data_IF_331901616685
#
_entry.id   IF_331901616685
#
_cell.length_a   1.000
_cell.length_b   1.000
_cell.length_c   1.000
_cell.angle_alpha   90.00
_cell.angle_beta   90.00
_cell.angle_gamma   90.00
#
_symmetry.space_group_name_H-M   'P 1'
#
loop_
_entity.id
_entity.type
_entity.pdbx_description
1 polymer ?
#
# COMPACT_ATOMS: atom_id res chain seq x y z
N UNK A 1 -11.42 -12.45 2.81
CA UNK A 1 -11.22 -11.22 1.97
C UNK A 1 -9.74 -10.92 1.95
N UNK A 2 -9.05 -11.37 0.19
CA UNK A 2 -7.87 -11.35 -0.04
C UNK A 2 -7.32 -9.65 0.33
N UNK A 3 -6.06 -9.92 0.01
CA UNK A 3 -5.21 -8.19 -0.19
C UNK A 3 -5.79 -7.29 -1.37
N UNK A 4 -6.33 -8.35 -2.37
CA UNK A 4 -6.69 -7.52 -3.77
C UNK A 4 -8.17 -7.29 -3.77
N UNK A 5 -9.01 -8.00 -3.11
CA UNK A 5 -10.13 -7.86 -2.88
C UNK A 5 -10.46 -6.06 -1.71
N UNK A 6 -9.79 -6.11 -0.71
CA UNK A 6 -9.81 -5.06 0.38
C UNK A 6 -8.80 -4.03 -0.80
N UNK A 7 -8.30 -4.17 -1.51
CA UNK A 7 -7.86 -2.82 -2.69
C UNK A 7 -8.68 -2.35 -3.58
N UNK A 8 -9.42 -3.08 -4.12
CA UNK A 8 -11.05 -3.26 -5.00
C UNK A 8 -12.04 -2.40 -3.66
N UNK A 9 -12.35 -2.37 -3.15
CA UNK A 9 -12.94 -1.93 -2.11
C UNK A 9 -12.27 -0.15 -1.43
N UNK A 10 -11.46 -0.29 -1.52
CA UNK A 10 -10.75 1.48 -0.89
C UNK A 10 -10.83 1.88 -1.85
N UNK A 11 -10.67 1.42 -3.20
CA UNK A 11 -10.19 2.20 -4.33
C UNK A 11 -12.17 2.57 -5.11
N UNK A 12 -13.17 1.59 -4.70
CA UNK A 12 -14.24 1.90 -5.07
C UNK A 12 -14.73 3.02 -4.02
N UNK A 13 -14.40 3.23 -2.92
CA UNK A 13 -15.13 4.20 -1.59
C UNK A 13 -13.76 5.32 -2.44
N UNK A 14 -14.77 7.09 -2.39
CA UNK A 14 -14.60 7.90 -2.29
C UNK A 14 -13.24 8.21 -1.25
N UNK A 15 -13.62 8.04 -0.06
CA UNK A 15 -12.76 7.99 1.31
C UNK A 15 -11.55 8.07 1.44
N UNK A 16 -11.71 6.56 0.41
CA UNK A 16 -10.35 5.90 0.97
C UNK A 16 -9.75 5.58 -0.73
N UNK A 17 -10.15 6.06 -1.84
CA UNK A 17 -9.57 5.37 -3.05
C UNK A 17 -8.34 6.38 -3.22
N UNK A 18 -8.03 7.65 -2.29
CA UNK A 18 -6.68 8.52 -2.46
C UNK A 18 -5.84 8.01 -1.61
N UNK A 19 -5.99 6.84 -1.02
CA UNK A 19 -4.97 6.27 -0.20
C UNK A 19 -4.18 5.94 -0.54
N UNK A 20 -2.42 5.88 -0.43
CA UNK A 20 -1.27 5.65 -0.38
C UNK A 20 -1.28 4.26 0.37
N UNK A 21 -1.23 3.07 -0.67
CA UNK A 21 -1.48 1.69 -0.32
C UNK A 21 0.73 0.83 -0.60
N UNK A 22 0.95 0.36 0.12
CA UNK A 22 1.88 -1.19 0.03
C UNK A 22 1.28 -1.78 0.05
N UNK A 23 1.12 -3.16 -0.61
CA UNK A 23 1.07 -4.60 -0.23
C UNK A 23 2.78 -4.88 0.24
N UNK A 24 2.46 -5.90 1.19
CA UNK A 24 3.59 -6.75 2.11
C UNK A 24 2.94 -8.09 1.66
N UNK A 25 3.35 -9.19 1.01
CA UNK A 25 3.02 -10.48 1.10
C UNK A 25 4.72 -11.78 0.65
N UNK A 26 3.95 -13.06 1.14
CA UNK A 26 4.85 -14.23 1.63
C UNK A 26 5.45 -14.35 -0.24
N UNK A 27 4.48 -14.51 -1.05
CA UNK A 27 4.82 -14.89 -2.52
C UNK A 27 4.24 -13.65 -3.24
N UNK A 28 5.45 -13.33 -4.12
CA UNK A 28 4.55 -12.45 -5.16
C UNK A 28 4.73 -13.06 -6.67
N UNK A 29 3.67 -13.33 -6.96
CA UNK A 29 3.44 -14.08 -8.67
C UNK A 29 2.91 -12.86 -9.05
N UNK A 30 3.36 -13.20 -11.21
CA UNK A 30 3.77 -11.90 -11.39
C UNK A 30 2.29 -11.53 -11.92
N UNK A 31 1.46 -12.03 -11.43
CA UNK A 31 -0.20 -11.83 -11.95
C UNK A 31 -0.58 -10.82 -11.07
N UNK A 32 -0.33 -11.43 -9.62
CA UNK A 32 -1.01 -10.38 -8.09
C UNK A 32 -0.40 -9.36 -8.08
N UNK A 33 0.65 -9.18 -8.67
CA UNK A 33 2.18 -8.07 -9.09
C UNK A 33 1.21 -6.66 -9.68
N UNK A 34 1.04 -7.32 -10.79
CA UNK A 34 0.67 -6.52 -12.10
C UNK A 34 -1.01 -6.05 -11.56
N UNK A 35 -2.03 -7.11 -10.79
CA UNK A 35 -3.32 -6.64 -10.44
C UNK A 35 -3.38 -5.84 -9.14
N UNK A 36 -2.21 -5.69 -8.23
CA UNK A 36 -2.01 -4.82 -7.28
C UNK A 36 -1.73 -3.25 -8.23
N UNK A 37 -0.89 -3.01 -9.15
CA UNK A 37 -0.45 -1.81 -9.71
C UNK A 37 -1.54 -1.49 -10.42
N UNK A 38 -2.05 -2.21 -11.05
CA UNK A 38 -3.49 -1.76 -11.48
C UNK A 38 -4.75 -1.16 -10.82
N UNK A 39 -4.69 -1.05 -9.63
CA UNK A 39 -5.16 -0.93 -8.26
C UNK A 39 -4.26 0.26 -7.68
N UNK A 40 -3.35 0.79 -8.16
CA UNK A 40 -2.59 1.92 -8.17
C UNK A 40 -2.25 1.92 -6.71
N UNK A 41 -1.29 0.92 -6.20
CA UNK A 41 -0.40 0.81 -5.46
C UNK A 41 1.05 1.30 -5.54
N UNK A 42 1.49 1.65 -4.05
CA UNK A 42 2.63 2.54 -4.71
C UNK A 42 3.67 1.96 -4.54
N UNK A 43 4.04 0.75 -3.76
CA UNK A 43 4.47 -0.45 -3.94
C UNK A 43 3.88 -2.09 -3.49
N UNK A 44 4.87 -2.84 -4.29
CA UNK A 44 4.59 -4.67 -3.91
C UNK A 44 6.08 -5.12 -3.42
N UNK A 45 5.95 -5.24 -1.55
CA UNK A 45 7.12 -6.04 -1.31
C UNK A 45 6.95 -7.54 -0.75
N UNK A 46 8.33 -8.18 -1.51
CA UNK A 46 7.59 -9.66 -1.33
C UNK A 46 8.97 -9.59 0.36
N UNK A 47 7.85 -10.37 1.17
CA UNK A 47 8.85 -10.59 2.79
C UNK A 47 9.70 -11.63 2.40
N UNK A 48 10.23 -12.71 1.50
CA UNK A 48 11.31 -13.33 1.04
C UNK A 48 12.36 -12.09 1.15
N UNK A 49 12.34 -11.39 0.33
CA UNK A 49 13.34 -10.69 0.28
C UNK A 49 13.70 -9.20 1.07
N UNK A 50 12.67 -8.82 1.94
CA UNK A 50 12.56 -8.09 2.91
C UNK A 50 13.03 -8.80 4.35
N UNK A 51 13.10 -10.06 4.07
CA UNK A 51 13.72 -10.63 5.47
C UNK A 51 15.39 -10.35 5.92
N UNK A 52 16.06 -10.24 4.89
CA UNK A 52 17.50 -9.70 4.77
C UNK A 52 18.03 -8.58 4.93
N UNK A 53 16.49 -7.90 4.82
CA UNK A 53 16.95 -6.32 5.03
C UNK A 53 15.80 -5.60 5.30
N UNK A 54 15.07 -5.88 6.33
CA UNK A 54 13.99 -5.57 6.65
C UNK A 54 14.32 -4.06 7.59
N UNK A 55 15.42 -4.15 7.79
CA UNK A 55 15.66 -2.27 8.65
C UNK A 55 15.90 -1.40 7.57
N UNK A 56 17.00 -1.99 6.20
CA UNK A 56 16.33 -0.85 5.14
C UNK A 56 15.00 -0.38 4.83
N UNK A 57 14.06 -1.37 4.87
CA UNK A 57 12.51 -1.35 4.32
C UNK A 57 12.17 -0.29 5.36
N UNK A 58 12.01 -0.57 6.07
CA UNK A 58 11.22 0.54 7.27
C UNK A 58 11.83 1.85 7.50
N UNK A 59 13.24 1.58 7.31
CA UNK A 59 13.47 2.88 6.92
C UNK A 59 13.35 3.50 6.06
N UNK A 60 13.34 3.32 5.10
CA UNK A 60 12.41 3.25 3.50
C UNK A 60 11.18 4.10 3.78
N UNK A 61 10.28 3.40 3.91
CA UNK A 61 8.66 3.46 4.75
C UNK A 61 8.90 5.10 5.22
N UNK A 62 9.99 4.83 6.35
CA UNK A 62 10.40 6.42 7.59
C UNK A 62 10.32 6.97 6.30
N UNK A 63 11.24 7.45 5.47
CA UNK A 63 11.65 8.39 4.28
C UNK A 63 10.58 8.51 3.58
N UNK A 64 10.12 7.69 3.21
CA UNK A 64 8.79 7.99 2.06
C UNK A 64 7.70 8.83 2.69
N UNK A 65 7.46 8.47 4.31
CA UNK A 65 6.43 9.47 4.71
C UNK A 65 6.81 10.54 5.13
N UNK A 66 8.31 11.03 5.67
CA UNK A 66 8.63 12.29 5.63
C UNK A 66 8.90 13.01 4.16
N UNK A 67 9.32 12.40 3.19
CA UNK A 67 9.22 13.35 2.38
C UNK A 67 8.45 13.79 1.06
N UNK A 68 7.32 12.68 1.44
CA UNK A 68 5.86 12.78 0.67
C UNK A 68 4.62 12.96 1.50
N UNK A 69 4.45 14.21 0.82
CA UNK A 69 2.78 14.56 1.50
C UNK A 69 1.68 13.56 1.34
N UNK A 70 1.45 12.22 1.61
CA UNK A 70 0.16 11.57 2.04
C UNK A 70 -0.94 12.34 2.29
N UNK A 71 -1.88 11.77 1.40
CA UNK A 71 -3.35 11.93 1.92
C UNK A 71 -3.54 10.61 3.30
N UNK A 72 -3.65 11.31 4.32
CA UNK A 72 -4.27 10.85 5.21
C UNK A 72 -5.92 10.07 5.44
N UNK A 73 -5.94 9.21 5.65
CA UNK A 73 -7.20 8.74 5.69
C UNK A 73 -8.14 9.75 6.47
N UNK A 74 -9.66 10.01 6.13
CA UNK A 74 -10.74 10.77 6.75
C UNK A 74 -10.29 10.12 8.36
N UNK A 75 -10.22 11.88 9.10
CA UNK A 75 -10.43 11.34 10.66
C UNK A 75 -11.74 11.97 10.81
N UNK A 76 -12.08 11.05 11.67
CA UNK A 76 -13.60 11.26 13.03
C UNK A 76 -13.73 12.82 13.12
N UNK A 77 -14.53 13.90 12.02
CA UNK A 77 -14.44 15.11 12.20
C UNK A 77 -14.16 15.79 10.71
N UNK A 78 -13.54 15.04 9.68
CA UNK A 78 -13.28 15.67 8.87
C UNK A 78 -14.57 15.85 8.02
N UNK A 79 -14.41 17.23 7.25
CA UNK A 79 -15.96 17.65 6.30
C UNK A 79 -15.71 17.09 5.45
N UNK A 80 -17.59 16.24 5.06
CA UNK A 80 -17.53 16.18 3.57
C UNK A 80 -17.04 16.69 2.12
#
# INVERSE_FOLDING_TARGET
MSGLELLRELRADARFRSLVCFVLTGSGEAEDVSAAYDLNVAGYLEKSRVGEDFRSMTSFLGAYWTAVRVVGPPRAGDPE
#
